data_IF_002183137367
#
_entry.id   IF_002183137367
#
_cell.length_a   1.000
_cell.length_b   1.000
_cell.length_c   1.000
_cell.angle_alpha   90.00
_cell.angle_beta   90.00
_cell.angle_gamma   90.00
#
_symmetry.space_group_name_H-M   'P 1'
#
loop_
_entity.id
_entity.type
_entity.pdbx_description
1 polymer ?
#
# COMPACT_ATOMS: atom_id res chain seq x y z
N UNK A 1 -21.95 -25.80 17.67
CA UNK A 1 -20.91 -24.67 16.97
C UNK A 1 -20.18 -24.71 16.31
N UNK A 2 -19.00 -25.87 16.46
CA UNK A 2 -17.78 -25.81 15.94
C UNK A 2 -18.13 -26.79 14.34
N UNK A 3 -18.93 -27.21 14.03
CA UNK A 3 -19.60 -27.55 12.57
C UNK A 3 -19.96 -26.32 11.67
N UNK A 4 -20.06 -25.23 12.61
CA UNK A 4 -20.75 -24.07 11.47
C UNK A 4 -19.54 -23.19 11.52
N UNK A 5 -17.92 -23.46 12.55
CA UNK A 5 -17.33 -22.38 11.97
C UNK A 5 -16.50 -23.07 10.90
N UNK A 6 -16.08 -24.37 11.19
CA UNK A 6 -16.11 -25.78 9.75
C UNK A 6 -16.32 -25.04 8.62
N UNK A 7 -17.74 -24.76 8.03
CA UNK A 7 -18.76 -24.81 7.30
C UNK A 7 -18.38 -23.48 6.95
N UNK A 8 -18.00 -22.50 7.56
CA UNK A 8 -17.65 -21.23 7.71
C UNK A 8 -15.97 -20.83 6.40
N UNK A 9 -15.45 -21.64 7.40
CA UNK A 9 -14.16 -21.45 7.12
C UNK A 9 -14.02 -22.36 5.63
N UNK A 10 -14.29 -23.13 5.42
CA UNK A 10 -14.67 -23.90 4.15
C UNK A 10 -15.33 -23.05 2.90
N UNK A 11 -16.18 -22.98 3.55
CA UNK A 11 -16.54 -21.65 2.10
C UNK A 11 -15.50 -20.00 2.15
N UNK A 12 -15.38 -19.69 3.01
CA UNK A 12 -14.19 -18.77 2.83
C UNK A 12 -13.16 -19.20 2.03
N UNK A 13 -12.77 -20.40 2.26
CA UNK A 13 -11.21 -20.87 1.54
C UNK A 13 -11.75 -21.19 0.06
N UNK A 14 -13.14 -21.77 -0.18
CA UNK A 14 -13.97 -21.96 -1.60
C UNK A 14 -13.85 -20.79 -2.13
N UNK A 15 -13.72 -19.37 -1.95
CA UNK A 15 -14.11 -18.26 -2.53
C UNK A 15 -12.88 -17.91 -3.16
N UNK A 16 -12.50 -18.54 -4.49
CA UNK A 16 -11.37 -17.88 -5.29
C UNK A 16 -11.79 -16.90 -5.99
N UNK A 17 -11.29 -15.36 -5.34
CA UNK A 17 -11.48 -14.40 -6.00
C UNK A 17 -10.05 -14.29 -7.05
N UNK A 18 -10.09 -14.57 -8.36
CA UNK A 18 -9.08 -13.90 -9.24
C UNK A 18 -9.11 -12.85 -9.10
N UNK A 19 -8.14 -12.09 -8.41
CA UNK A 19 -7.74 -10.84 -8.01
C UNK A 19 -6.39 -10.93 -8.44
N UNK A 20 -6.39 -9.54 -9.86
CA UNK A 20 -5.25 -9.39 -10.66
C UNK A 20 -5.09 -8.07 -9.92
N UNK A 21 -4.27 -8.02 -8.85
CA UNK A 21 -3.68 -6.77 -8.27
C UNK A 21 -2.52 -6.78 -8.21
N UNK A 22 -1.78 -5.85 -9.19
CA UNK A 22 -0.28 -5.24 -9.31
C UNK A 22 -0.12 -3.66 -8.58
N UNK A 23 0.11 -3.85 -6.99
CA UNK A 23 0.38 -2.96 -6.28
C UNK A 23 1.66 -2.70 -6.01
N UNK A 24 1.88 -1.67 -5.55
CA UNK A 24 3.29 -1.29 -6.01
C UNK A 24 4.35 -1.83 -4.41
N UNK A 25 5.00 -1.99 -4.74
CA UNK A 25 6.11 -2.76 -3.96
C UNK A 25 7.78 -1.90 -3.71
N UNK A 26 8.01 -2.01 -2.26
CA UNK A 26 9.15 -1.15 -1.65
C UNK A 26 10.35 -2.46 -1.76
N UNK A 27 11.13 -1.77 -2.47
CA UNK A 27 12.91 -3.09 -2.30
C UNK A 27 12.96 -3.30 -0.41
N UNK A 28 12.55 -2.05 -0.10
CA UNK A 28 12.58 -2.19 1.65
C UNK A 28 10.93 -2.26 2.58
N UNK A 29 10.52 -2.99 2.19
CA UNK A 29 9.37 -3.25 2.66
C UNK A 29 8.77 -2.76 4.45
N UNK A 30 10.18 -3.12 4.97
CA UNK A 30 10.03 -2.88 6.33
C UNK A 30 9.88 -1.48 7.00
N UNK A 31 10.33 -0.62 5.58
CA UNK A 31 10.33 1.13 6.02
C UNK A 31 9.24 1.72 5.53
N UNK A 32 7.94 0.65 5.41
CA UNK A 32 6.79 0.93 4.70
C UNK A 32 6.00 0.07 5.18
N UNK A 33 5.45 0.11 6.70
CA UNK A 33 4.59 -0.92 7.86
C UNK A 33 3.19 -0.83 6.99
N UNK A 34 2.68 0.20 6.93
CA UNK A 34 1.22 0.44 6.43
C UNK A 34 0.88 0.26 5.15
N UNK A 35 1.56 0.40 4.51
CA UNK A 35 1.59 -0.48 2.89
C UNK A 35 1.77 -1.94 3.26
N UNK A 36 2.69 -2.30 3.41
CA UNK A 36 3.12 -4.08 3.62
C UNK A 36 1.63 -4.16 4.32
N UNK A 37 0.93 -3.80 5.74
CA UNK A 37 0.22 -4.39 6.19
C UNK A 37 -0.63 -4.04 7.08
N UNK A 38 -1.98 -3.45 7.11
CA UNK A 38 -2.66 -2.79 7.98
C UNK A 38 -2.78 -2.81 9.49
N UNK A 39 -2.28 -4.30 9.91
CA UNK A 39 -2.11 -4.87 11.25
C UNK A 39 -0.87 -3.97 11.48
N UNK A 40 -0.15 -3.73 11.08
CA UNK A 40 0.90 -2.89 11.57
C UNK A 40 0.94 -1.61 11.81
N UNK A 41 0.12 -1.34 11.80
CA UNK A 41 -0.54 0.51 12.20
C UNK A 41 -0.65 0.17 13.69
N UNK A 42 0.08 1.40 14.30
CA UNK A 42 0.84 1.76 16.10
C UNK A 42 0.90 0.42 16.37
N UNK A 43 1.76 -0.90 15.48
CA UNK A 43 2.69 -1.28 16.25
C UNK A 43 4.02 -0.96 16.28
N UNK A 44 4.36 -0.30 17.22
CA UNK A 44 5.22 0.47 17.64
C UNK A 44 6.32 -0.42 18.70
N UNK A 45 7.02 -1.32 19.14
CA UNK A 45 7.59 -1.65 20.79
C UNK A 45 8.01 -0.44 21.43
N UNK A 46 9.09 0.69 20.85
CA UNK A 46 9.53 1.64 21.55
C UNK A 46 9.44 2.90 21.56
N UNK A 47 8.47 2.89 20.84
CA UNK A 47 7.28 4.40 20.69
C UNK A 47 6.25 4.56 21.00
N UNK A 48 5.59 5.83 21.48
CA UNK A 48 3.96 6.14 21.33
C UNK A 48 3.64 6.45 19.40
N UNK A 49 4.35 6.81 19.26
CA UNK A 49 3.71 7.49 17.38
C UNK A 49 4.90 7.29 16.39
N UNK A 50 5.14 6.49 15.17
CA UNK A 50 6.20 7.04 14.19
C UNK A 50 5.37 7.78 13.04
N UNK A 51 6.87 8.27 12.36
CA UNK A 51 6.73 8.96 10.92
C UNK A 51 7.75 8.83 9.92
N UNK A 52 7.39 8.14 9.23
CA UNK A 52 8.17 8.00 7.57
C UNK A 52 7.90 8.74 6.65
N UNK A 53 8.99 9.20 6.04
CA UNK A 53 8.71 8.73 4.22
C UNK A 53 9.74 7.81 3.99
N UNK A 54 9.39 7.66 2.45
CA UNK A 54 9.77 6.98 1.49
C UNK A 54 10.21 8.12 0.50
N UNK A 55 10.98 7.38 -0.49
CA UNK A 55 11.78 8.03 -1.96
C UNK A 55 12.51 6.70 -3.02
N UNK A 56 12.02 6.94 -3.86
CA UNK A 56 12.57 5.83 -4.96
C UNK A 56 12.72 6.32 -6.51
N UNK A 57 13.26 6.33 -6.88
CA UNK A 57 14.05 6.58 -8.28
C UNK A 57 14.11 5.59 -8.59
N UNK A 58 13.91 4.45 -9.87
CA UNK A 58 14.15 3.54 -10.19
C UNK A 58 14.84 4.20 -11.83
N UNK A 59 15.63 3.40 -12.40
CA UNK A 59 15.94 3.14 -13.87
C UNK A 59 16.31 4.87 -14.37
N UNK A 60 16.61 5.54 -12.91
CA UNK A 60 17.18 7.25 -13.89
C UNK A 60 18.55 7.19 -14.61
N UNK A 61 19.34 6.36 -14.49
CA UNK A 61 20.77 5.95 -15.58
C UNK A 61 20.09 5.56 -16.94
N UNK A 62 19.16 4.94 -16.85
CA UNK A 62 18.88 3.87 -18.44
C UNK A 62 17.64 4.92 -19.23
N UNK A 63 16.74 5.13 -18.71
CA UNK A 63 15.31 6.00 -19.25
C UNK A 63 15.16 7.66 -18.64
N UNK A 64 15.12 7.76 -19.97
CA UNK A 64 14.45 9.85 -20.12
C UNK A 64 13.45 10.00 -19.06
N UNK A 65 12.59 9.29 -19.18
CA UNK A 65 11.77 9.62 -17.69
C UNK A 65 11.68 8.06 -17.01
N UNK A 66 12.26 8.11 -15.61
CA UNK A 66 12.41 7.19 -14.66
C UNK A 66 11.31 6.98 -13.81
N UNK A 67 11.07 5.79 -13.18
CA UNK A 67 9.78 5.76 -12.12
C UNK A 67 10.58 6.33 -10.78
N UNK A 68 9.45 7.09 -10.41
CA UNK A 68 9.27 7.93 -9.34
C UNK A 68 8.56 7.74 -8.04
N UNK A 69 8.25 7.20 -7.09
CA UNK A 69 7.82 6.62 -6.16
C UNK A 69 8.21 7.73 -4.73
N UNK A 70 6.68 7.98 -4.07
CA UNK A 70 6.88 9.37 -3.26
C UNK A 70 5.93 8.38 -2.04
N UNK A 71 6.17 8.45 -0.97
CA UNK A 71 5.56 7.88 -0.07
C UNK A 71 6.23 8.85 1.84
N UNK A 72 4.18 8.87 2.23
CA UNK A 72 4.85 9.84 3.53
C UNK A 72 3.69 9.12 4.44
N UNK A 73 4.16 8.56 5.52
CA UNK A 73 2.89 8.00 6.36
C UNK A 73 3.56 8.44 7.82
N UNK A 74 1.98 8.17 8.49
CA UNK A 74 2.15 8.41 10.52
C UNK A 74 1.52 7.69 11.26
N UNK A 75 1.86 7.04 12.07
CA UNK A 75 1.02 6.26 12.70
C UNK A 75 1.18 6.47 14.77
N UNK A 76 0.66 6.11 15.37
CA UNK A 76 0.25 6.25 16.86
C UNK A 76 -0.53 5.51 17.72
N UNK A 77 0.13 4.55 18.79
CA UNK A 77 -0.69 3.88 19.77
C UNK A 77 -1.57 4.97 20.19
N UNK A 78 -2.74 4.34 20.56
CA UNK A 78 -3.68 5.27 21.08
C UNK A 78 -4.23 3.93 22.28
N UNK A 79 -5.00 4.70 23.42
CA UNK A 79 -5.64 3.65 24.42
C UNK A 79 -5.49 2.39 25.20
N UNK A 80 -3.93 2.53 24.82
CA UNK A 80 -2.63 1.87 25.91
C UNK A 80 -2.82 1.39 27.16
N UNK A 81 -3.08 2.50 27.82
CA UNK A 81 -3.97 2.37 28.93
C UNK A 81 -5.38 1.68 30.14
N UNK A 82 -5.97 2.11 28.54
CA UNK A 82 -7.20 1.91 29.02
C UNK A 82 -7.88 0.50 28.27
N UNK A 83 -7.29 -0.35 27.91
CA UNK A 83 -7.72 -1.86 27.00
C UNK A 83 -6.55 -2.89 27.83
N UNK A 84 -7.63 -3.66 28.29
CA UNK A 84 -6.75 -4.45 29.10
C UNK A 84 -6.15 -5.62 28.42
N UNK A 85 -4.46 -5.46 28.29
CA UNK A 85 -3.64 -6.20 27.58
C UNK A 85 -3.82 -6.17 26.31
N UNK A 86 -4.00 -4.97 25.50
CA UNK A 86 -4.34 -4.41 24.19
C UNK A 86 -4.10 -3.24 24.04
N UNK A 87 -4.01 -2.50 22.61
CA UNK A 87 -4.25 -1.29 22.38
C UNK A 87 -4.94 -0.84 21.00
N UNK A 88 -4.93 0.29 20.42
CA UNK A 88 -5.52 0.18 19.48
C UNK A 88 -4.14 1.31 18.58
N UNK A 89 -4.03 0.65 17.29
CA UNK A 89 -3.00 1.78 16.06
C UNK A 89 -3.86 2.32 15.17
N UNK A 90 -3.49 3.69 15.41
CA UNK A 90 -4.29 4.86 14.33
C UNK A 90 -3.00 5.18 13.51
N UNK A 91 -3.18 5.75 12.35
CA UNK A 91 -2.43 6.11 11.16
C UNK A 91 -3.07 6.68 10.18
N UNK A 92 -1.84 7.04 9.06
CA UNK A 92 -2.18 7.61 7.67
C UNK A 92 -0.92 7.34 6.72
N UNK A 93 -1.57 7.38 5.55
CA UNK A 93 -0.48 7.24 4.33
C UNK A 93 -0.90 7.91 3.37
N UNK A 94 0.13 8.76 2.62
CA UNK A 94 -0.35 9.59 1.16
C UNK A 94 1.03 8.60 0.38
N UNK A 95 0.71 8.08 -0.76
CA UNK A 95 1.40 7.26 -1.75
C UNK A 95 1.38 8.04 -3.36
N UNK A 96 2.14 8.77 -3.88
CA UNK A 96 2.26 8.83 -5.63
C UNK A 96 3.25 8.26 -6.44
N UNK A 97 3.37 7.75 -7.10
CA UNK A 97 3.71 6.81 -7.84
C UNK A 97 3.83 7.43 -9.03
N UNK A 98 4.98 7.99 -10.23
CA UNK A 98 5.06 8.42 -11.29
C UNK A 98 5.98 7.29 -12.25
N UNK A 99 5.26 6.55 -13.12
CA UNK A 99 5.59 5.80 -14.07
C UNK A 99 5.70 5.92 -15.96
N UNK A 100 7.17 5.91 -16.53
CA UNK A 100 6.94 5.73 -17.85
C UNK A 100 6.82 7.20 -18.18
N UNK A 101 6.83 6.93 -19.77
CA UNK A 101 6.81 8.08 -20.62
C UNK A 101 5.77 9.11 -20.86
N UNK A 102 4.55 8.31 -20.36
CA UNK A 102 3.00 8.80 -20.45
C UNK A 102 2.89 9.37 -18.83
N UNK A 103 3.70 9.36 -17.96
CA UNK A 103 3.83 10.40 -16.75
C UNK A 103 2.54 9.35 -16.07
N UNK A 104 1.82 7.91 -16.51
CA UNK A 104 1.16 7.74 -15.49
C UNK A 104 1.38 8.01 -14.07
N UNK A 105 0.66 9.09 -13.44
CA UNK A 105 0.71 9.38 -12.23
C UNK A 105 -0.36 8.12 -11.26
N UNK A 106 0.00 8.24 -10.28
CA UNK A 106 -1.05 6.89 -9.26
C UNK A 106 -0.37 8.39 -7.60
N UNK A 107 -1.75 8.52 -7.33
CA UNK A 107 -1.94 8.90 -5.91
C UNK A 107 -3.56 8.23 -5.02
N UNK A 108 -3.04 7.85 -4.14
CA UNK A 108 -2.99 6.52 -3.28
C UNK A 108 -3.06 8.02 -1.65
N UNK A 109 -4.22 7.56 -0.84
CA UNK A 109 -5.04 8.57 0.40
C UNK A 109 -4.95 7.57 1.65
N UNK A 110 -4.36 6.72 2.48
CA UNK A 110 -5.32 5.88 3.55
C UNK A 110 -5.25 6.08 4.43
N UNK A 111 -6.61 6.02 5.30
CA UNK A 111 -6.58 6.09 6.87
C UNK A 111 -6.45 4.57 6.96
N UNK A 112 -5.73 4.28 8.41
CA UNK A 112 -5.63 3.11 8.97
C UNK A 112 -5.53 3.39 10.06
N UNK A 113 -6.21 1.89 10.86
CA UNK A 113 -6.54 1.45 12.27
C UNK A 113 -6.48 -0.24 12.19
N UNK A 114 -5.53 -0.15 13.53
CA UNK A 114 -5.57 -1.63 14.04
C UNK A 114 -5.54 -1.82 15.52
N UNK A 115 -6.28 -3.14 15.56
CA UNK A 115 -6.04 -3.16 16.77
C UNK A 115 -5.07 -4.22 17.41
N UNK A 116 -4.91 -4.25 18.88
CA UNK A 116 -3.22 -5.15 18.38
C UNK A 116 -3.75 -5.58 19.96
N UNK A 117 -3.95 -6.84 20.33
CA UNK A 117 -4.26 -7.86 21.45
C UNK A 117 -2.95 -9.04 21.88
N UNK A 118 -2.40 -8.60 23.14
CA UNK A 118 -1.64 -9.69 23.65
C UNK A 118 -2.79 -11.13 24.34
N UNK A 119 -1.83 -11.94 23.70
CA UNK A 119 -3.05 -13.23 23.86
C UNK A 119 -1.60 -13.92 25.17
N UNK A 120 -2.11 -13.31 26.56
CA UNK A 120 -1.12 -14.21 27.62
C UNK A 120 0.34 -13.38 27.50
N UNK A 121 1.72 -13.88 27.79
CA UNK A 121 3.06 -13.25 27.91
C UNK A 121 3.80 -13.08 26.73
N UNK A 122 3.56 -14.28 25.98
CA UNK A 122 4.61 -14.96 24.78
C UNK A 122 3.60 -14.34 23.32
N UNK A 123 2.41 -14.08 23.02
CA UNK A 123 1.64 -13.79 21.77
C UNK A 123 1.18 -12.69 21.10
N UNK A 124 1.01 -11.89 20.21
CA UNK A 124 0.54 -10.96 19.94
C UNK A 124 -0.09 -11.12 18.80
N UNK A 125 -1.58 -10.97 18.85
CA UNK A 125 -2.23 -10.73 17.42
C UNK A 125 -2.84 -9.58 17.40
N UNK A 126 -2.91 -9.52 15.95
CA UNK A 126 -3.05 -7.75 15.85
C UNK A 126 -4.04 -7.94 14.13
N UNK A 127 -4.94 -7.18 14.25
CA UNK A 127 -5.96 -7.08 12.80
C UNK A 127 -5.87 -5.72 12.54
N UNK A 128 -5.85 -5.26 11.49
CA UNK A 128 -6.25 -4.08 10.72
C UNK A 128 -7.17 -3.67 9.78
N UNK A 129 -7.43 -2.43 9.76
CA UNK A 129 -7.81 -1.74 8.04
C UNK A 129 -7.51 -0.82 7.51
N UNK A 130 -7.45 -0.74 6.39
CA UNK A 130 -7.41 0.13 5.33
C UNK A 130 -8.40 0.87 5.03
N UNK A 131 -8.30 1.98 5.13
CA UNK A 131 -9.51 2.54 3.82
C UNK A 131 -8.75 3.75 3.23
N UNK A 132 -8.96 3.85 2.14
CA UNK A 132 -8.75 5.30 1.19
C UNK A 132 -9.06 5.75 0.03
N UNK A 133 -8.58 6.75 -0.79
CA UNK A 133 -8.72 7.09 -1.91
C UNK A 133 -7.76 7.33 -3.19
N UNK A 134 -7.97 6.34 -4.23
CA UNK A 134 -7.17 6.33 -5.08
C UNK A 134 -7.49 6.92 -6.31
N UNK A 135 -6.39 7.77 -6.81
CA UNK A 135 -6.70 8.84 -8.09
C UNK A 135 -5.57 7.67 -9.29
N UNK A 136 -5.83 7.61 -10.60
CA UNK A 136 -4.63 7.31 -11.42
C UNK A 136 -5.35 8.10 -12.76
N UNK A 137 -4.06 8.72 -13.09
CA UNK A 137 -3.74 9.91 -14.22
C UNK A 137 -2.80 9.66 -15.25
N UNK A 138 -3.14 9.81 -16.72
CA UNK A 138 -2.04 9.88 -18.06
C UNK A 138 -2.24 11.21 -18.46
N UNK A 139 -1.05 11.11 -19.03
CA UNK A 139 -0.33 12.75 -19.53
C UNK A 139 -0.10 12.19 -21.01
N UNK A 140 -1.80 12.45 -21.85
CA UNK A 140 -1.79 12.28 -23.21
C UNK A 140 -0.56 12.66 -23.85
N UNK A 141 -0.13 14.06 -23.63
CA UNK A 141 0.53 14.84 -24.39
C UNK A 141 2.13 14.64 -23.98
N UNK A 142 2.38 13.58 -22.98
CA UNK A 142 3.88 13.05 -23.26
C UNK A 142 3.65 11.69 -24.07
N UNK A 143 2.77 10.75 -24.25
CA UNK A 143 2.97 9.58 -25.01
C UNK A 143 3.20 9.86 -26.72
N UNK A 144 3.85 8.85 -27.16
CA UNK A 144 4.01 8.65 -29.28
C UNK A 144 3.29 7.72 -29.05
N UNK A 145 2.78 7.71 -30.32
CA UNK A 145 2.04 6.86 -31.01
C UNK A 145 2.60 6.78 -32.57
N UNK A 146 2.58 5.41 -32.96
CA UNK A 146 3.10 5.09 -34.08
C UNK A 146 2.81 5.80 -35.61
N UNK A 147 1.67 6.09 -35.10
CA UNK A 147 0.97 7.22 -36.07
C UNK A 147 1.47 9.09 -36.53
N UNK A 148 2.15 9.00 -35.28
CA UNK A 148 3.15 10.06 -35.26
C UNK A 148 3.89 10.05 -35.92
N UNK A 149 4.70 9.38 -36.53
CA UNK A 149 6.07 9.27 -37.41
C UNK A 149 5.48 9.10 -38.75
N UNK A 150 6.64 10.14 -39.25
CA UNK A 150 6.47 10.59 -41.18
C UNK A 150 7.26 9.63 -41.80
N UNK A 151 7.89 8.45 -41.54
CA UNK A 151 8.40 7.24 -42.08
C UNK A 151 9.88 7.81 -42.05
N UNK A 152 10.23 9.44 -41.74
CA UNK A 152 11.82 9.61 -41.39
C UNK A 152 12.05 10.05 -40.32
N UNK A 153 10.88 10.53 -39.82
CA UNK A 153 11.09 11.43 -38.47
C UNK A 153 9.99 11.62 -37.61
N UNK A 154 10.06 11.47 -35.79
CA UNK A 154 8.58 11.60 -35.27
C UNK A 154 8.25 13.16 -34.89
N UNK A 155 7.16 13.01 -35.35
CA UNK A 155 6.59 14.70 -34.55
C UNK A 155 5.23 14.63 -34.01
N UNK A 156 6.01 15.31 -32.95
CA UNK A 156 4.76 15.19 -31.94
C UNK A 156 3.54 15.91 -32.26
N UNK A 157 3.53 16.81 -33.09
CA UNK A 157 2.33 17.74 -33.34
C UNK A 157 1.50 17.15 -34.59
N UNK A 158 2.24 15.26 -35.36
CA UNK A 158 1.08 15.07 -35.95
C UNK A 158 -0.06 14.37 -35.29
N UNK A 159 -1.42 14.80 -35.96
CA UNK A 159 -2.81 13.77 -34.90
C UNK A 159 -2.31 12.48 -34.72
N UNK A 160 -2.86 12.12 -34.04
CA UNK A 160 -2.98 10.58 -33.55
C UNK A 160 -4.43 10.27 -33.56
N UNK A 161 -4.61 8.89 -34.45
CA UNK A 161 -5.91 8.21 -34.17
C UNK A 161 -6.18 7.63 -33.03
N UNK A 162 -5.56 8.03 -31.80
CA UNK A 162 -5.64 7.17 -30.32
C UNK A 162 -6.91 8.22 -29.75
N UNK A 163 -7.62 8.18 -29.33
CA UNK A 163 -8.49 8.87 -28.37
C UNK A 163 -8.75 8.37 -27.08
N UNK A 164 -8.72 9.16 -25.82
CA UNK A 164 -8.47 8.56 -24.78
C UNK A 164 -10.41 9.26 -24.58
N UNK A 165 -11.13 8.23 -24.12
CA UNK A 165 -12.12 8.78 -23.83
C UNK A 165 -11.88 9.45 -22.08
N UNK A 166 -11.15 8.67 -21.30
CA UNK A 166 -10.91 9.35 -19.81
C UNK A 166 -9.56 8.86 -19.54
N UNK A 167 -8.49 9.96 -19.27
CA UNK A 167 -7.47 9.79 -18.81
C UNK A 167 -7.24 10.53 -17.12
N UNK A 168 -8.30 9.54 -16.50
CA UNK A 168 -8.33 9.60 -15.20
C UNK A 168 -8.88 8.45 -14.52
N UNK A 169 -8.96 7.64 -13.75
CA UNK A 169 -9.83 6.90 -12.78
C UNK A 169 -9.18 7.40 -10.90
N UNK A 170 -10.90 7.54 -10.50
CA UNK A 170 -10.90 7.23 -9.02
C UNK A 170 -11.19 6.17 -8.63
N UNK A 171 -11.01 5.99 -7.61
CA UNK A 171 -12.31 4.69 -6.86
C UNK A 171 -11.82 4.65 -5.19
N UNK A 172 -12.53 4.32 -4.68
CA UNK A 172 -12.41 3.66 -3.33
C UNK A 172 -11.44 2.32 -3.12
N UNK A 173 -10.68 2.07 -2.34
CA UNK A 173 -9.38 1.51 -1.99
C UNK A 173 -9.43 0.55 -0.16
N UNK A 174 -9.44 -0.32 -0.21
CA UNK A 174 -9.64 -1.16 1.65
C UNK A 174 -9.25 -1.98 1.14
N UNK A 175 -8.33 -1.98 2.62
CA UNK A 175 -7.37 -3.68 2.46
C UNK A 175 -7.66 -3.69 4.23
N UNK A 176 -7.83 -5.26 4.22
CA UNK A 176 -8.12 -6.20 5.47
C UNK A 176 -6.48 -6.80 5.62
N UNK A 177 -5.62 -6.46 7.06
CA UNK A 177 -4.63 -7.72 7.51
C UNK A 177 -4.83 -8.34 9.02
N UNK A 178 -3.97 -9.40 9.29
CA UNK A 178 -3.51 -9.68 10.18
C UNK A 178 -2.44 -10.64 10.64
N UNK A 179 -2.19 -10.48 11.53
CA UNK A 179 -0.45 -10.30 12.35
C UNK A 179 -0.77 -11.16 13.75
N UNK A 180 0.16 -12.05 13.41
CA UNK A 180 0.66 -12.89 14.68
C UNK A 180 1.97 -13.29 14.79
N UNK A 181 2.52 -12.42 16.06
CA UNK A 181 3.81 -12.19 16.80
C UNK A 181 3.86 -13.44 18.09
N UNK A 182 4.83 -14.35 17.82
CA UNK A 182 5.08 -14.88 19.08
C UNK A 182 6.66 -14.87 19.50
N UNK A 183 7.05 -14.35 20.87
CA UNK A 183 7.83 -14.08 21.32
C UNK A 183 8.25 -15.12 22.33
N UNK A 184 8.89 -15.98 22.13
CA UNK A 184 9.48 -17.19 23.19
C UNK A 184 10.20 -17.18 24.46
N UNK A 185 11.07 -15.80 24.45
CA UNK A 185 11.89 -15.33 25.06
C UNK A 185 11.69 -13.85 25.38
N UNK A 186 11.76 -13.06 26.61
CA UNK A 186 11.86 -11.31 26.69
C UNK A 186 13.13 -10.72 26.19
N UNK A 187 14.19 -11.91 25.68
CA UNK A 187 15.34 -11.39 25.94
C UNK A 187 15.66 -11.28 23.95
N UNK A 188 14.55 -11.84 23.06
CA UNK A 188 14.70 -12.00 21.91
C UNK A 188 14.35 -10.37 21.00
N UNK A 189 14.08 -9.62 21.91
CA UNK A 189 13.95 -8.36 21.13
C UNK A 189 15.33 -6.86 20.85
N UNK A 190 16.60 -7.88 21.59
CA UNK A 190 17.41 -7.01 21.14
C UNK A 190 18.44 -7.90 20.15
N UNK A 191 18.39 -7.35 18.85
CA UNK A 191 19.25 -7.46 17.78
C UNK A 191 19.07 -6.76 16.70
#
# INVERSE_FOLDING_TARGET
MIKKIKILIIVLCSLQLTTTAQDLHFSQFFNSPLVTNPANTGFIPDADYRIGANYRNQWSSVMSVPYKTVSAFADAQVFRDRLENGWLGLGGMILNDKAGSGSLTSTKVYGSVAYHQMLGLSSLLSAGFNIGWANKHINESKLKFPDQFDGKFFDSKLPTSVVFTNNYVSYMDMHVGMNYAYFPDENLYIN
#
